data_IF_799127849718
#
_entry.id   IF_799127849718
#
_cell.length_a   1.000
_cell.length_b   1.000
_cell.length_c   1.000
_cell.angle_alpha   90.00
_cell.angle_beta   90.00
_cell.angle_gamma   90.00
#
_symmetry.space_group_name_H-M   'P 1'
#
loop_
_entity.id
_entity.type
_entity.pdbx_description
1 polymer ?
#
# COMPACT_ATOMS: atom_id res chain seq x y z
N UNK A 1 -13.09 -12.74 20.45
CA UNK A 1 -12.58 -13.33 19.28
C UNK A 1 -13.10 -12.60 18.17
N UNK A 2 -12.11 -12.20 17.30
CA UNK A 2 -12.39 -11.63 15.52
C UNK A 2 -13.58 -12.28 15.33
N UNK A 3 -13.18 -13.53 15.10
CA UNK A 3 -13.92 -14.75 14.47
C UNK A 3 -14.16 -16.00 14.85
N UNK A 4 -15.30 -16.62 14.96
CA UNK A 4 -15.04 -17.94 15.10
C UNK A 4 -13.97 -18.75 14.52
N UNK A 5 -13.63 -19.84 15.82
CA UNK A 5 -12.78 -20.94 14.76
C UNK A 5 -13.49 -22.50 14.28
N UNK A 6 -13.66 -22.25 13.29
CA UNK A 6 -14.31 -23.80 12.94
C UNK A 6 -13.46 -24.86 13.10
N UNK A 7 -12.18 -25.06 13.63
CA UNK A 7 -11.20 -25.95 13.87
C UNK A 7 -10.19 -24.76 14.71
N UNK A 8 -9.60 -25.89 15.81
CA UNK A 8 -9.00 -25.26 16.30
C UNK A 8 -7.58 -26.32 16.73
N UNK A 9 -6.77 -25.47 16.44
CA UNK A 9 -5.50 -26.27 16.13
C UNK A 9 -4.36 -25.73 17.77
N UNK A 10 -3.87 -27.29 17.93
CA UNK A 10 -3.03 -27.69 18.88
C UNK A 10 -3.45 -26.94 20.20
N UNK A 11 -4.58 -27.42 20.39
CA UNK A 11 -5.72 -26.85 21.86
C UNK A 11 -5.01 -27.42 22.99
N UNK A 12 -4.24 -28.68 22.98
CA UNK A 12 -3.86 -29.48 23.78
C UNK A 12 -2.10 -28.95 24.46
N UNK A 13 -1.58 -28.39 23.80
CA UNK A 13 -0.18 -27.76 23.99
C UNK A 13 -0.33 -27.55 25.07
N UNK A 14 0.48 -27.61 25.90
CA UNK A 14 0.68 -26.91 27.31
C UNK A 14 2.05 -26.67 27.56
N UNK A 15 2.66 -25.44 28.70
CA UNK A 15 4.23 -25.48 28.85
C UNK A 15 4.46 -26.49 30.06
N UNK A 16 5.37 -27.33 30.63
CA UNK A 16 5.93 -27.67 31.31
C UNK A 16 7.03 -27.05 32.58
N UNK A 17 6.71 -26.03 32.31
CA UNK A 17 7.77 -24.89 33.62
C UNK A 17 9.31 -25.68 33.55
N UNK A 18 9.93 -24.85 32.13
CA UNK A 18 10.55 -25.92 31.55
C UNK A 18 12.33 -25.21 32.80
N UNK A 19 11.63 -23.97 33.32
CA UNK A 19 12.91 -23.45 34.66
C UNK A 19 12.60 -23.47 35.92
N UNK A 20 10.91 -24.13 36.00
CA UNK A 20 10.81 -24.30 37.36
C UNK A 20 10.62 -22.81 38.46
N UNK A 21 10.41 -21.67 37.80
CA UNK A 21 9.96 -21.08 37.73
C UNK A 21 9.23 -20.63 38.87
N UNK A 22 9.60 -19.98 40.19
CA UNK A 22 8.95 -19.72 41.52
C UNK A 22 7.75 -19.45 41.24
N UNK A 23 6.45 -20.47 41.77
CA UNK A 23 5.14 -20.15 41.88
C UNK A 23 4.12 -19.91 40.12
N UNK A 24 4.92 -20.40 39.05
CA UNK A 24 4.76 -20.50 37.42
C UNK A 24 4.30 -22.19 37.23
N UNK A 25 5.05 -22.93 37.59
CA UNK A 25 4.29 -24.42 37.41
C UNK A 25 2.56 -24.95 37.66
N UNK A 26 2.60 -24.45 38.87
CA UNK A 26 1.16 -24.56 39.07
C UNK A 26 -0.30 -23.55 38.53
N UNK A 27 0.32 -22.64 38.50
CA UNK A 27 -0.30 -21.12 37.21
C UNK A 27 -0.30 -21.95 35.95
N UNK A 28 0.57 -22.52 34.82
CA UNK A 28 0.65 -23.12 33.84
C UNK A 28 0.10 -24.35 33.92
N UNK A 29 -0.22 -25.26 34.27
CA UNK A 29 -0.57 -26.36 34.46
C UNK A 29 -2.34 -26.12 34.83
N UNK A 30 -2.65 -24.74 35.48
CA UNK A 30 -3.68 -24.43 35.74
C UNK A 30 -4.76 -23.92 34.72
N UNK A 31 -3.64 -23.94 33.31
CA UNK A 31 -4.82 -23.04 31.96
C UNK A 31 -5.57 -24.11 31.85
N UNK A 32 -6.11 -23.50 30.88
CA UNK A 32 -7.53 -23.84 30.37
C UNK A 32 -7.08 -24.16 29.05
N UNK A 33 -6.62 -23.03 28.73
CA UNK A 33 -5.42 -22.78 26.88
C UNK A 33 -4.46 -21.80 27.22
N UNK A 34 -3.62 -22.11 26.32
CA UNK A 34 -2.57 -20.94 26.25
C UNK A 34 -3.15 -19.50 25.92
N UNK A 35 -2.04 -18.29 26.06
CA UNK A 35 -2.20 -17.46 25.75
C UNK A 35 -2.33 -17.01 24.41
N UNK A 36 -2.42 -18.12 23.62
CA UNK A 36 -2.95 -17.79 22.25
C UNK A 36 -3.36 -19.02 21.47
N UNK A 37 -4.69 -18.72 21.02
CA UNK A 37 -5.63 -19.64 20.08
C UNK A 37 -5.29 -19.55 18.44
N UNK A 38 -4.81 -20.89 18.09
CA UNK A 38 -4.98 -20.77 16.93
C UNK A 38 -5.80 -21.84 15.89
N UNK A 39 -6.13 -21.53 14.89
CA UNK A 39 -6.98 -22.62 14.20
C UNK A 39 -7.31 -22.09 12.91
N UNK A 40 -8.70 -22.77 12.06
CA UNK A 40 -9.45 -22.32 11.18
C UNK A 40 -10.78 -21.20 10.76
N UNK A 41 -10.29 -20.70 10.57
CA UNK A 41 -11.83 -19.74 10.46
C UNK A 41 -12.17 -19.52 9.12
N UNK A 42 -13.43 -18.84 9.02
CA UNK A 42 -14.39 -18.60 7.39
C UNK A 42 -12.90 -18.03 6.22
N UNK A 43 -12.12 -18.64 6.00
CA UNK A 43 -11.37 -18.48 4.18
C UNK A 43 -10.02 -18.06 5.01
N UNK A 44 -9.94 -17.84 6.24
CA UNK A 44 -8.54 -17.62 6.59
C UNK A 44 -7.57 -18.42 7.76
N UNK A 45 -5.99 -18.29 8.38
CA UNK A 45 -5.95 -19.18 9.49
C UNK A 45 -6.39 -17.93 10.30
N UNK A 46 -6.60 -18.47 11.73
CA UNK A 46 -6.49 -17.26 12.91
C UNK A 46 -5.42 -17.42 13.87
N UNK A 47 -4.62 -16.70 13.76
CA UNK A 47 -3.94 -16.62 15.60
C UNK A 47 -4.70 -15.62 16.37
N UNK A 48 -4.60 -15.64 17.79
CA UNK A 48 -5.82 -15.20 18.11
C UNK A 48 -4.70 -14.93 19.95
N UNK A 49 -4.66 -13.78 20.06
CA UNK A 49 -3.74 -13.67 21.69
C UNK A 49 -5.07 -13.26 23.13
N UNK A 50 -4.50 -14.20 23.57
CA UNK A 50 -5.47 -13.95 24.82
C UNK A 50 -5.18 -13.06 25.75
N UNK A 51 -5.51 -12.09 26.32
CA UNK A 51 -4.14 -11.63 27.42
C UNK A 51 -4.65 -11.84 28.59
N UNK A 52 -5.96 -11.87 28.73
CA UNK A 52 -6.36 -12.78 29.95
C UNK A 52 -5.99 -13.82 30.54
N UNK A 53 -4.61 -14.37 30.08
CA UNK A 53 -3.79 -15.76 29.79
C UNK A 53 -2.42 -15.11 30.18
N UNK A 54 -2.20 -14.78 31.76
CA UNK A 54 -1.12 -14.35 31.83
C UNK A 54 0.17 -13.26 30.88
N UNK A 55 -1.01 -12.76 30.70
CA UNK A 55 -1.29 -10.72 29.83
C UNK A 55 -0.98 -11.02 28.76
N UNK A 56 -1.10 -12.80 27.98
CA UNK A 56 -0.92 -12.10 26.45
C UNK A 56 0.35 -12.47 26.46
N UNK A 57 1.19 -12.97 27.21
CA UNK A 57 2.92 -13.05 27.04
C UNK A 57 3.30 -14.21 26.26
N UNK A 58 4.15 -14.05 25.34
CA UNK A 58 4.30 -15.02 24.41
C UNK A 58 5.66 -16.14 25.34
N UNK A 59 5.55 -17.33 25.10
CA UNK A 59 6.13 -18.23 25.77
C UNK A 59 6.44 -19.04 25.01
N UNK A 60 7.18 -20.78 25.43
CA UNK A 60 7.70 -21.64 24.36
C UNK A 60 6.35 -22.31 23.72
N UNK A 61 5.31 -22.21 24.31
CA UNK A 61 3.85 -23.44 23.89
C UNK A 61 3.43 -21.71 22.74
N UNK A 62 3.29 -20.36 23.50
CA UNK A 62 2.61 -19.50 22.35
C UNK A 62 3.62 -19.38 21.52
N UNK A 63 4.90 -19.11 21.44
CA UNK A 63 5.76 -19.23 19.58
C UNK A 63 5.55 -20.56 19.27
N UNK A 64 5.64 -21.87 19.35
CA UNK A 64 5.04 -22.88 18.99
C UNK A 64 4.15 -22.90 17.90
N UNK A 65 2.81 -22.71 18.61
CA UNK A 65 1.48 -22.87 18.23
C UNK A 65 1.43 -21.99 17.23
N UNK A 66 2.16 -20.43 17.22
CA UNK A 66 2.37 -19.48 16.07
C UNK A 66 2.73 -20.10 14.83
N UNK A 67 4.16 -20.52 15.21
CA UNK A 67 4.99 -21.41 14.07
C UNK A 67 3.81 -22.62 13.38
N UNK A 68 3.58 -23.46 14.27
CA UNK A 68 2.68 -24.55 13.74
C UNK A 68 1.47 -23.94 12.94
N UNK A 69 0.83 -22.49 12.97
CA UNK A 69 -0.11 -22.37 12.40
C UNK A 69 -0.09 -21.33 11.27
N UNK A 70 1.26 -20.42 11.31
CA UNK A 70 2.07 -20.46 9.93
C UNK A 70 2.30 -21.51 9.04
N UNK A 71 3.04 -22.45 9.37
CA UNK A 71 3.34 -23.82 8.59
C UNK A 71 2.24 -24.46 7.99
N UNK A 72 1.10 -24.63 8.50
CA UNK A 72 -0.04 -25.28 8.36
C UNK A 72 -0.61 -24.56 7.53
N UNK A 73 -1.19 -22.87 7.61
CA UNK A 73 -1.45 -22.11 6.70
C UNK A 73 -0.86 -22.69 5.81
N UNK A 74 -0.21 -22.02 5.34
CA UNK A 74 0.87 -22.32 4.15
C UNK A 74 1.04 -23.79 3.24
N UNK A 75 0.75 -24.62 4.10
CA UNK A 75 0.14 -26.42 3.95
C UNK A 75 -1.01 -25.92 2.76
N UNK A 76 -2.17 -25.41 3.66
CA UNK A 76 -3.76 -25.05 3.06
C UNK A 76 -3.81 -24.29 2.30
N UNK A 77 -2.95 -23.23 1.80
CA UNK A 77 -3.04 -22.03 0.63
C UNK A 77 -3.78 -21.11 1.54
N UNK A 78 -4.07 -21.07 3.24
CA UNK A 78 -4.51 -20.14 3.71
C UNK A 78 -3.74 -18.42 3.57
N UNK A 79 -4.41 -17.90 3.87
CA UNK A 79 -3.54 -16.32 4.48
C UNK A 79 -4.05 -16.43 5.46
N UNK A 80 -3.08 -15.87 6.42
CA UNK A 80 -3.24 -15.81 7.83
C UNK A 80 -3.48 -14.50 8.34
N UNK A 81 -4.62 -14.78 9.63
CA UNK A 81 -4.67 -13.12 10.37
C UNK A 81 -3.94 -13.47 11.45
N UNK A 82 -3.25 -12.32 12.38
CA UNK A 82 -2.98 -12.88 13.94
C UNK A 82 -3.71 -11.39 14.47
N UNK A 83 -4.27 -12.06 15.18
CA UNK A 83 -4.70 -10.65 16.47
C UNK A 83 -3.59 -10.90 17.14
N UNK A 84 -2.97 -9.47 17.73
CA UNK A 84 -2.55 -9.48 18.96
C UNK A 84 -2.48 -8.60 20.40
N UNK A 85 -2.15 -9.11 21.26
CA UNK A 85 -2.33 -8.68 22.47
C UNK A 85 -1.89 -9.21 23.69
N UNK A 86 -0.52 -8.36 23.66
CA UNK A 86 0.53 -8.84 24.73
C UNK A 86 1.35 -8.06 25.65
N UNK A 87 1.68 -8.77 26.47
CA UNK A 87 2.82 -7.84 27.23
C UNK A 87 3.86 -7.81 26.94
N UNK A 88 4.54 -8.86 26.33
CA UNK A 88 5.61 -9.26 25.55
C UNK A 88 6.18 -10.82 25.73
N UNK A 89 7.50 -10.95 26.09
CA UNK A 89 7.91 -12.58 26.29
C UNK A 89 7.80 -12.77 27.76
N UNK A 90 7.33 -14.02 27.50
CA UNK A 90 7.11 -14.73 29.44
C UNK A 90 8.14 -14.76 30.29
N UNK A 91 8.53 -13.74 31.13
CA UNK A 91 9.68 -13.77 31.69
C UNK A 91 9.95 -15.61 32.64
N UNK A 92 9.05 -15.84 32.85
CA UNK A 92 9.06 -16.81 33.46
C UNK A 92 9.86 -18.32 32.80
N UNK A 93 9.45 -18.13 31.18
CA UNK A 93 10.10 -19.09 31.00
C UNK A 93 11.94 -19.12 30.11
N UNK A 94 12.44 -17.41 30.57
CA UNK A 94 13.33 -16.85 30.02
C UNK A 94 13.77 -16.61 28.46
N UNK A 95 14.94 -17.45 28.33
CA UNK A 95 15.59 -17.41 26.79
C UNK A 95 14.66 -18.66 26.23
N UNK A 96 13.89 -19.43 26.71
CA UNK A 96 13.09 -19.93 25.98
C UNK A 96 11.45 -19.67 25.19
N UNK A 97 11.27 -18.09 26.03
CA UNK A 97 10.51 -17.32 25.25
C UNK A 97 10.80 -16.15 24.65
N UNK A 98 12.64 -15.84 24.81
CA UNK A 98 12.91 -15.30 23.70
C UNK A 98 13.06 -15.48 22.79
N UNK A 99 13.72 -16.83 22.00
CA UNK A 99 13.86 -17.49 20.78
C UNK A 99 12.50 -17.71 20.04
N UNK A 100 11.48 -17.76 20.71
CA UNK A 100 10.32 -17.43 19.85
C UNK A 100 10.04 -16.67 18.85
N UNK A 101 10.84 -15.21 19.40
CA UNK A 101 10.93 -14.16 18.29
C UNK A 101 11.66 -14.57 16.78
N UNK A 102 12.55 -15.19 17.24
CA UNK A 102 13.09 -15.36 16.01
C UNK A 102 12.24 -16.84 15.53
N UNK A 103 12.09 -17.72 15.89
CA UNK A 103 10.88 -18.86 15.21
C UNK A 103 9.87 -18.43 14.63
N UNK A 104 9.21 -17.52 15.08
CA UNK A 104 7.81 -17.17 14.46
C UNK A 104 8.11 -16.41 13.59
N UNK A 105 9.11 -15.29 13.55
CA UNK A 105 9.35 -14.33 12.92
C UNK A 105 9.70 -15.48 10.98
N UNK A 106 10.41 -16.72 11.27
CA UNK A 106 11.43 -17.21 10.17
C UNK A 106 9.84 -18.29 9.55
N UNK A 107 8.71 -18.11 10.57
CA UNK A 107 7.39 -18.68 9.81
C UNK A 107 6.86 -17.72 8.63
N UNK A 108 6.77 -16.54 9.44
CA UNK A 108 6.18 -15.63 8.45
C UNK A 108 6.96 -15.45 7.15
N UNK A 109 8.48 -15.40 7.87
CA UNK A 109 9.20 -15.07 6.31
C UNK A 109 8.86 -17.01 5.01
N UNK A 110 8.60 -18.02 5.55
CA UNK A 110 8.17 -19.01 4.97
C UNK A 110 7.10 -18.53 4.19
N UNK A 111 5.88 -18.14 4.91
CA UNK A 111 4.75 -17.97 4.48
C UNK A 111 4.77 -17.28 3.50
N UNK A 112 4.70 -15.76 3.57
CA UNK A 112 5.33 -14.87 2.74
C UNK A 112 6.32 -15.35 1.11
N UNK A 113 6.89 -16.26 1.17
CA UNK A 113 7.81 -16.61 0.21
C UNK A 113 6.91 -17.79 0.06
N UNK A 114 6.23 -18.27 -0.05
CA UNK A 114 4.72 -19.65 -0.97
C UNK A 114 3.93 -18.13 -1.82
N UNK A 115 3.73 -16.81 -1.41
CA UNK A 115 2.82 -15.78 -2.50
C UNK A 115 1.54 -15.88 -1.20
N UNK A 116 1.90 -15.74 0.08
CA UNK A 116 0.70 -16.00 0.66
C UNK A 116 0.70 -14.96 1.65
N UNK A 117 -0.67 -14.22 1.40
CA UNK A 117 -1.17 -13.19 2.49
C UNK A 117 -1.45 -13.04 4.21
N UNK A 118 -0.20 -12.18 4.89
CA UNK A 118 -0.32 -11.91 6.29
C UNK A 118 -1.05 -10.90 6.66
N UNK A 119 -1.78 -10.66 7.77
CA UNK A 119 -2.51 -9.23 8.28
C UNK A 119 -1.61 -9.83 10.17
N UNK A 120 -1.62 -8.47 10.69
CA UNK A 120 -2.15 -8.27 11.86
C UNK A 120 -2.92 -7.22 12.20
N UNK A 121 -3.17 -7.37 13.28
CA UNK A 121 -4.41 -6.59 13.87
C UNK A 121 -3.80 -6.58 15.70
N UNK A 122 -3.53 -5.53 15.25
CA UNK A 122 -3.05 -4.60 16.82
C UNK A 122 -4.16 -4.46 17.98
N UNK A 123 -4.19 -5.26 18.87
CA UNK A 123 -5.20 -4.64 20.32
C UNK A 123 -4.41 -4.29 21.47
N UNK A 124 -4.74 -3.11 21.86
CA UNK A 124 -4.35 -3.00 23.42
C UNK A 124 -4.02 -4.15 24.43
N UNK A 125 -3.03 -4.21 25.10
CA UNK A 125 -1.72 -3.62 24.95
C UNK A 125 -1.29 -4.64 23.65
N UNK A 126 -0.45 -3.81 22.70
CA UNK A 126 0.60 -4.85 22.38
C UNK A 126 2.17 -4.75 22.11
N UNK A 127 2.71 -4.82 22.96
CA UNK A 127 4.51 -5.11 23.27
C UNK A 127 5.23 -5.72 22.98
N UNK A 128 6.02 -5.43 23.44
CA UNK A 128 7.46 -6.79 23.40
C UNK A 128 7.57 -7.56 22.26
N UNK A 129 8.09 -9.09 22.85
CA UNK A 129 8.25 -9.78 21.77
C UNK A 129 7.04 -10.05 20.31
N UNK A 130 6.25 -9.91 21.03
CA UNK A 130 4.99 -10.29 19.87
C UNK A 130 5.26 -9.12 18.82
N UNK A 131 5.19 -7.94 19.19
CA UNK A 131 5.37 -6.79 18.52
C UNK A 131 6.58 -6.96 17.84
N UNK A 132 7.50 -7.05 18.29
CA UNK A 132 8.98 -7.52 18.02
C UNK A 132 9.33 -8.68 17.01
N UNK A 133 8.32 -9.24 16.87
CA UNK A 133 8.08 -10.43 15.69
C UNK A 133 7.06 -10.59 14.48
N UNK A 134 6.47 -11.94 14.90
CA UNK A 134 4.90 -12.00 13.97
C UNK A 134 4.06 -10.74 14.12
N UNK A 135 4.15 -10.06 15.03
CA UNK A 135 3.32 -8.84 14.60
C UNK A 135 3.49 -8.01 13.91
N UNK A 136 4.97 -7.53 13.63
CA UNK A 136 5.49 -6.64 12.72
C UNK A 136 5.76 -7.33 11.63
N UNK A 137 5.81 -8.06 10.83
CA UNK A 137 6.42 -8.73 9.77
C UNK A 137 5.37 -9.35 8.71
N UNK A 138 4.31 -9.09 9.24
CA UNK A 138 2.84 -9.45 8.42
C UNK A 138 3.02 -8.42 7.33
N UNK A 139 2.47 -8.67 5.87
CA UNK A 139 2.17 -7.36 4.53
C UNK A 139 1.31 -6.45 5.22
N UNK A 140 0.27 -6.46 6.25
CA UNK A 140 -0.48 -5.25 6.51
C UNK A 140 -0.91 -5.79 7.87
N UNK A 141 -0.83 -4.06 8.57
CA UNK A 141 -0.76 -4.38 9.66
C UNK A 141 -1.86 -3.35 10.22
N UNK A 142 -2.76 -3.75 10.81
CA UNK A 142 -4.04 -2.44 11.06
C UNK A 142 -3.73 -2.16 12.94
N UNK A 143 -3.98 -1.23 13.35
CA UNK A 143 -4.32 -1.01 14.71
C UNK A 143 -5.72 -0.95 15.37
N UNK A 144 -6.28 -1.16 16.17
CA UNK A 144 -7.71 -0.66 16.67
C UNK A 144 -7.54 0.58 16.81
N UNK A 145 -8.38 1.69 16.83
CA UNK A 145 -8.33 2.92 17.74
C UNK A 145 -8.22 3.09 18.64
N UNK A 146 -7.56 3.73 19.68
CA UNK A 146 -7.40 4.10 21.17
C UNK A 146 -6.19 2.75 21.38
N UNK A 147 -5.64 1.86 20.20
CA UNK A 147 -4.55 0.66 21.03
C UNK A 147 -3.51 1.08 21.69
N UNK A 148 -3.16 1.01 22.31
CA UNK A 148 -1.58 0.97 22.91
C UNK A 148 -0.80 0.21 22.06
N UNK A 149 0.24 0.18 21.65
CA UNK A 149 1.03 -0.20 20.91
C UNK A 149 2.64 0.08 20.59
N UNK A 150 3.81 -0.93 20.98
CA UNK A 150 5.13 -0.53 21.25
C UNK A 150 5.85 -1.76 21.24
N UNK A 151 7.54 -1.65 21.00
CA UNK A 151 8.20 -2.49 21.57
C UNK A 151 8.45 -2.53 22.99
N UNK A 152 8.58 -1.37 23.76
CA UNK A 152 8.83 -1.61 25.39
C UNK A 152 7.41 -1.00 25.98
N UNK A 153 7.01 -1.60 27.01
CA UNK A 153 6.01 -1.04 27.65
C UNK A 153 6.11 0.59 27.98
N UNK A 154 5.51 1.48 28.25
CA UNK A 154 5.66 2.65 28.60
C UNK A 154 6.32 2.91 30.29
N UNK A 155 5.71 1.79 31.00
CA UNK A 155 6.71 1.92 32.26
C UNK A 155 8.24 1.53 32.16
N UNK A 156 8.60 1.02 31.29
CA UNK A 156 9.66 0.40 31.46
C UNK A 156 10.81 1.34 30.71
N UNK A 157 9.99 2.57 29.66
CA UNK A 157 10.35 3.33 28.81
C UNK A 157 10.64 4.35 30.27
N UNK A 158 9.76 4.82 30.67
CA UNK A 158 9.83 5.88 31.95
C UNK A 158 11.02 5.30 32.74
N UNK A 159 11.17 4.48 33.17
CA UNK A 159 11.74 3.86 34.33
C UNK A 159 13.68 3.82 33.64
N UNK A 160 13.44 3.62 32.48
CA UNK A 160 15.05 3.39 31.94
C UNK A 160 15.50 4.84 31.40
N UNK A 161 14.51 5.75 31.04
CA UNK A 161 15.22 7.05 29.62
C UNK A 161 14.56 8.26 30.75
N UNK A 162 13.88 7.81 31.81
CA UNK A 162 12.99 9.32 32.49
C UNK A 162 12.39 10.18 31.92
N UNK A 163 11.89 9.82 30.53
CA UNK A 163 10.82 10.25 29.60
C UNK A 163 9.29 9.61 29.82
N UNK A 164 8.34 10.69 29.54
CA UNK A 164 6.91 9.85 29.27
C UNK A 164 6.92 9.55 27.83
N UNK A 165 6.33 9.01 27.71
CA UNK A 165 6.33 8.45 26.44
C UNK A 165 4.57 9.05 25.67
N UNK A 166 3.94 10.02 27.03
CA UNK A 166 2.48 10.22 26.60
C UNK A 166 2.50 11.12 25.48
N UNK A 167 2.02 11.38 24.56
CA UNK A 167 1.58 11.62 23.16
C UNK A 167 2.60 12.25 22.25
N UNK A 168 3.92 11.20 22.56
CA UNK A 168 5.25 11.59 22.06
C UNK A 168 5.14 9.84 21.18
N UNK A 169 4.46 8.62 21.44
CA UNK A 169 4.45 7.55 21.22
C UNK A 169 3.54 6.33 21.74
N UNK A 170 3.96 4.92 21.23
CA UNK A 170 2.69 4.46 22.05
C UNK A 170 1.23 4.27 21.31
N UNK A 171 0.82 5.16 20.63
CA UNK A 171 -0.70 5.43 20.25
C UNK A 171 -0.69 5.02 18.78
N UNK A 172 -1.81 4.51 18.48
CA UNK A 172 -2.39 3.89 17.28
C UNK A 172 -2.06 5.17 16.48
N UNK A 173 -2.74 6.49 16.91
CA UNK A 173 -2.16 7.49 15.68
C UNK A 173 -0.93 7.94 15.45
N UNK A 174 0.10 7.70 16.56
CA UNK A 174 1.57 7.78 16.12
C UNK A 174 2.09 6.54 15.59
N UNK A 175 1.69 5.51 15.80
CA UNK A 175 1.80 4.58 14.90
C UNK A 175 1.98 4.48 13.39
N UNK A 176 0.58 4.99 12.67
CA UNK A 176 0.11 5.48 11.48
C UNK A 176 0.91 6.07 11.22
N UNK A 177 0.93 7.37 11.83
CA UNK A 177 2.21 8.93 11.06
C UNK A 177 3.67 7.82 10.55
N UNK A 178 4.14 7.28 11.67
CA UNK A 178 5.20 6.65 11.46
C UNK A 178 5.24 5.88 10.24
N UNK A 179 4.37 5.17 9.60
CA UNK A 179 3.96 4.35 9.00
C UNK A 179 4.08 2.48 9.42
N UNK A 180 4.00 2.84 10.55
CA UNK A 180 4.28 1.05 11.43
C UNK A 180 2.95 0.46 11.32
N UNK A 181 2.34 0.98 10.94
CA UNK A 181 0.53 0.23 10.54
C UNK A 181 -0.02 1.17 8.91
N UNK A 182 -1.06 -0.21 9.02
CA UNK A 182 -1.44 0.40 7.34
C UNK A 182 -2.33 1.26 7.95
N UNK A 183 -3.27 1.07 8.70
CA UNK A 183 -4.56 1.65 9.14
C UNK A 183 -4.81 2.45 10.69
N UNK A 184 -5.76 3.00 11.14
CA UNK A 184 -6.35 3.08 12.60
C UNK A 184 -7.63 2.48 12.21
N UNK A 185 -8.28 1.57 12.97
CA UNK A 185 -9.74 0.77 12.39
C UNK A 185 -10.18 0.83 13.83
N UNK A 186 -11.62 1.19 13.81
CA UNK A 186 -12.76 1.14 15.03
C UNK A 186 -12.83 -0.22 15.35
N UNK A 187 -12.84 -0.88 16.62
CA UNK A 187 -13.40 -2.23 16.80
C UNK A 187 -14.18 -3.17 16.20
N UNK A 188 -15.15 -2.23 15.60
CA UNK A 188 -16.23 -3.01 15.35
C UNK A 188 -16.26 -3.36 13.90
N UNK A 189 -15.16 -2.30 12.95
CA UNK A 189 -14.84 -2.12 11.39
C UNK A 189 -13.72 -3.13 11.50
N UNK A 190 -13.04 -3.37 12.36
CA UNK A 190 -11.85 -4.56 11.87
C UNK A 190 -12.14 -5.92 11.36
N UNK A 191 -13.04 -6.60 11.76
CA UNK A 191 -13.37 -7.69 10.74
C UNK A 191 -13.86 -7.37 9.06
N UNK A 192 -14.67 -6.54 9.39
CA UNK A 192 -15.15 -5.71 7.81
C UNK A 192 -13.69 -5.49 6.81
N UNK A 193 -13.08 -5.06 7.44
CA UNK A 193 -11.94 -4.68 6.69
C UNK A 193 -10.65 -5.36 6.48
N UNK A 194 -10.36 -6.76 7.29
CA UNK A 194 -9.84 -7.73 7.24
C UNK A 194 -10.72 -8.76 6.44
N UNK A 195 -11.49 -8.96 6.08
CA UNK A 195 -12.47 -9.75 5.28
C UNK A 195 -12.27 -9.08 3.88
N UNK A 196 -12.35 -7.52 3.45
CA UNK A 196 -11.51 -6.91 2.30
C UNK A 196 -10.30 -6.79 2.00
N UNK A 197 -9.47 -6.79 3.25
CA UNK A 197 -8.11 -7.42 2.52
C UNK A 197 -7.48 -8.44 2.24
N UNK A 198 -9.32 -9.48 2.37
CA UNK A 198 -8.49 -10.89 2.11
C UNK A 198 -9.55 -11.22 0.79
N UNK A 199 -10.31 -10.05 0.31
CA UNK A 199 -11.13 -10.36 -1.03
C UNK A 199 -12.63 -11.07 -0.76
N UNK A 200 -12.57 -11.46 0.28
CA UNK A 200 -14.17 -12.08 0.78
C UNK A 200 -15.19 -11.30 1.05
N UNK A 201 -14.81 -9.52 1.07
CA UNK A 201 -15.85 -8.66 1.17
C UNK A 201 -16.10 -7.47 0.09
N UNK A 202 -16.95 -6.92 -0.35
CA UNK A 202 -16.47 -5.67 -1.19
C UNK A 202 -16.19 -4.50 -0.03
N UNK A 203 -15.11 -3.46 -0.47
CA UNK A 203 -15.09 -2.22 0.60
C UNK A 203 -14.82 -1.05 -0.24
N UNK A 204 -15.93 -0.26 -0.77
CA UNK A 204 -15.65 0.45 -1.95
C UNK A 204 -14.67 1.64 -1.68
N UNK A 205 -14.11 2.10 -2.58
CA UNK A 205 -13.15 3.56 -2.13
C UNK A 205 -13.99 4.68 -2.14
N UNK A 206 -13.86 5.61 -1.10
CA UNK A 206 -14.43 6.87 -0.62
C UNK A 206 -13.54 7.67 -1.33
N UNK A 207 -13.56 8.07 -2.88
CA UNK A 207 -12.71 9.26 -3.04
C UNK A 207 -14.13 10.68 -2.80
N UNK A 208 -12.86 11.69 -2.50
CA UNK A 208 -13.71 13.06 -2.83
C UNK A 208 -13.83 13.48 -3.68
N UNK A 209 -15.42 14.03 -3.56
CA UNK A 209 -15.47 15.22 -5.32
C UNK A 209 -14.37 15.70 -5.26
N UNK A 210 -13.90 15.72 -6.69
CA UNK A 210 -13.31 17.30 -7.38
C UNK A 210 -13.94 18.44 -7.05
N UNK A 211 -13.00 19.34 -6.73
CA UNK A 211 -13.41 20.69 -6.25
C UNK A 211 -14.48 21.42 -7.81
N UNK A 212 -15.67 21.61 -7.04
CA UNK A 212 -16.14 22.55 -8.03
C UNK A 212 -15.91 24.12 -8.63
N UNK A 213 -15.23 24.45 -9.92
CA UNK A 213 -15.20 25.70 -10.38
C UNK A 213 -15.72 26.59 -9.70
N UNK A 214 -15.26 27.45 -8.98
CA UNK A 214 -16.03 28.82 -9.08
C UNK A 214 -16.52 29.93 -10.36
N UNK A 215 -15.94 29.81 -11.32
CA UNK A 215 -16.23 30.23 -12.99
C UNK A 215 -16.45 29.42 -13.34
N UNK A 216 -17.45 29.00 -14.51
CA UNK A 216 -16.65 28.21 -16.21
C UNK A 216 -15.48 28.94 -16.79
N UNK A 217 -14.65 27.54 -17.25
CA UNK A 217 -13.48 27.97 -17.83
C UNK A 217 -13.79 28.33 -19.18
N UNK A 218 -13.18 30.09 -19.77
CA UNK A 218 -13.12 30.53 -20.46
C UNK A 218 -13.00 30.14 -21.50
N UNK A 219 -13.57 30.32 -22.62
CA UNK A 219 -13.95 29.32 -23.98
C UNK A 219 -12.04 29.63 -24.36
N UNK A 220 -11.54 28.87 -25.17
CA UNK A 220 -10.62 28.56 -25.77
C UNK A 220 -11.13 29.62 -27.04
N UNK A 221 -10.13 30.35 -27.88
CA UNK A 221 -9.75 31.54 -29.13
C UNK A 221 -9.93 30.00 -29.67
N UNK A 222 -10.44 30.47 -31.00
CA UNK A 222 -10.59 29.46 -32.27
C UNK A 222 -9.57 29.15 -32.74
N UNK A 223 -8.57 29.89 -32.30
CA UNK A 223 -6.86 29.52 -32.90
C UNK A 223 -5.73 28.83 -31.93
N UNK A 224 -6.35 28.45 -30.91
CA UNK A 224 -5.52 28.08 -29.98
C UNK A 224 -4.85 26.71 -30.32
N UNK A 225 -3.74 26.39 -30.02
CA UNK A 225 -2.68 24.96 -31.04
C UNK A 225 -3.67 23.86 -29.82
N UNK A 226 -3.72 22.86 -30.54
CA UNK A 226 -4.38 21.44 -29.94
C UNK A 226 -3.35 21.23 -28.69
N UNK A 227 -2.31 21.67 -28.71
CA UNK A 227 -1.95 21.18 -27.85
C UNK A 227 -1.50 21.80 -26.34
N UNK A 228 -1.82 23.06 -26.54
CA UNK A 228 -2.09 24.00 -25.54
C UNK A 228 -3.57 23.73 -25.04
N UNK A 229 -4.21 23.51 -26.00
CA UNK A 229 -6.08 23.10 -25.64
C UNK A 229 -5.89 21.98 -24.57
N UNK A 230 -4.98 21.14 -24.88
CA UNK A 230 -4.97 19.72 -24.31
C UNK A 230 -4.49 20.18 -22.74
N UNK A 231 -3.10 21.19 -22.81
CA UNK A 231 -2.88 21.48 -21.22
C UNK A 231 -3.66 21.84 -20.51
N UNK A 232 -4.68 22.83 -20.93
CA UNK A 232 -5.70 23.38 -20.37
C UNK A 232 -6.71 22.39 -20.13
N UNK A 233 -7.38 21.69 -20.60
CA UNK A 233 -8.14 20.64 -20.57
C UNK A 233 -7.21 19.47 -19.46
N UNK A 234 -6.16 19.41 -19.50
CA UNK A 234 -5.88 18.31 -18.36
C UNK A 234 -5.68 19.37 -17.19
N UNK A 235 -5.79 20.49 -16.96
CA UNK A 235 -5.56 21.54 -15.86
C UNK A 235 -6.72 22.08 -15.54
N UNK A 236 -7.93 21.63 -16.16
CA UNK A 236 -9.23 22.24 -16.11
C UNK A 236 -9.44 21.83 -14.59
N UNK A 237 -9.83 22.62 -13.46
CA UNK A 237 -10.57 21.83 -11.85
C UNK A 237 -12.00 21.61 -12.52
N UNK A 238 -12.45 20.30 -11.52
CA UNK A 238 -13.30 19.95 -11.39
C UNK A 238 -13.47 18.64 -12.17
N UNK A 239 -12.22 18.39 -13.23
CA UNK A 239 -12.50 17.21 -13.74
C UNK A 239 -11.82 15.97 -13.01
N UNK A 240 -12.26 14.55 -13.14
CA UNK A 240 -11.68 13.53 -12.55
C UNK A 240 -9.98 13.36 -12.54
N UNK A 241 -9.73 13.25 -11.33
CA UNK A 241 -8.34 12.68 -10.81
C UNK A 241 -7.91 11.09 -10.79
N UNK A 242 -6.57 10.43 -11.16
CA UNK A 242 -6.51 9.31 -10.62
C UNK A 242 -6.81 8.45 -9.72
N UNK A 243 -7.66 9.29 -8.54
CA UNK A 243 -8.23 8.38 -7.54
C UNK A 243 -9.79 8.29 -7.68
N UNK A 244 -10.61 9.38 -8.86
CA UNK A 244 -11.76 9.37 -9.01
C UNK A 244 -11.78 7.83 -10.15
N UNK A 245 -11.23 7.81 -10.41
CA UNK A 245 -10.88 6.92 -12.07
C UNK A 245 -10.55 5.42 -11.41
N UNK A 246 -9.79 5.30 -10.03
CA UNK A 246 -8.98 4.22 -9.19
C UNK A 246 -11.19 4.11 -8.50
N UNK A 247 -11.74 5.11 -8.02
CA UNK A 247 -12.41 4.35 -7.40
C UNK A 247 -13.93 3.99 -7.78
N UNK A 248 -14.03 3.87 -9.21
CA UNK A 248 -14.99 3.56 -10.11
C UNK A 248 -14.17 2.35 -10.96
N UNK A 249 -12.92 2.33 -11.18
CA UNK A 249 -12.52 0.67 -11.73
C UNK A 249 -12.61 -0.42 -10.55
N UNK A 250 -12.55 -0.10 -9.26
CA UNK A 250 -12.48 -1.56 -8.17
C UNK A 250 -13.90 -1.51 -7.56
N UNK A 251 -14.04 -2.36 -7.32
CA UNK A 251 -15.26 -2.97 -5.98
C UNK A 251 -14.49 -3.07 -4.81
N UNK A 252 -13.43 -3.10 -4.35
CA UNK A 252 -12.96 -3.03 -3.09
C UNK A 252 -11.51 -2.83 -3.35
N UNK A 253 -11.47 -1.67 -1.92
CA UNK A 253 -10.06 -0.97 -2.09
C UNK A 253 -9.44 -1.02 -0.28
N UNK A 254 -8.51 -1.57 0.24
CA UNK A 254 -8.12 -1.10 1.58
C UNK A 254 -6.40 -1.14 1.33
N UNK A 255 -6.14 0.16 1.93
CA UNK A 255 -5.43 0.60 1.59
C UNK A 255 -4.09 0.08 2.72
N UNK A 256 -2.87 0.94 1.85
CA UNK A 256 -1.71 0.39 2.19
C UNK A 256 -1.42 1.34 3.13
N UNK A 257 -0.46 1.79 4.40
CA UNK A 257 -0.39 2.58 4.57
C UNK A 257 -0.65 4.21 4.65
N UNK A 258 -1.86 4.51 4.92
CA UNK A 258 -3.45 5.63 4.58
C UNK A 258 -2.38 6.92 4.84
N UNK A 259 -1.11 7.29 5.45
CA UNK A 259 -0.66 8.31 5.58
C UNK A 259 0.70 8.36 4.85
N UNK A 260 0.74 7.78 3.91
CA UNK A 260 2.41 7.78 3.65
C UNK A 260 2.33 9.00 2.76
N UNK A 261 1.55 9.54 1.47
CA UNK A 261 1.58 10.61 1.22
C UNK A 261 0.24 11.09 0.40
N UNK A 262 -0.47 12.21 0.75
CA UNK A 262 -1.42 12.58 0.29
C UNK A 262 -1.89 12.56 -1.16
N UNK A 263 -0.56 12.68 -2.30
CA UNK A 263 -1.10 12.72 -3.45
C UNK A 263 -0.92 11.71 -4.04
N UNK A 264 -0.61 10.29 -3.52
CA UNK A 264 -0.84 8.96 -3.93
C UNK A 264 -0.69 8.00 -2.95
N UNK A 265 -1.90 7.39 -3.05
CA UNK A 265 -2.76 6.39 -2.76
C UNK A 265 -2.30 4.81 -3.02
N UNK A 266 -2.41 4.06 -2.63
CA UNK A 266 -1.89 2.17 -2.53
C UNK A 266 -2.66 1.41 -2.22
N UNK A 267 -3.48 0.34 -2.58
CA UNK A 267 -4.18 -0.24 -1.82
C UNK A 267 -4.35 -2.04 -2.57
N UNK A 268 -4.13 -2.84 -1.59
CA UNK A 268 -5.01 -4.28 -2.26
C UNK A 268 -7.06 -4.02 -2.65
N UNK A 269 -6.65 -4.26 -3.86
CA UNK A 269 -7.96 -4.26 -4.56
C UNK A 269 -8.71 -5.21 -5.11
N UNK A 270 -9.95 -5.51 -5.62
CA UNK A 270 -10.45 -5.92 -6.87
C UNK A 270 -11.44 -5.30 -8.08
N UNK A 271 -10.45 -5.63 -9.04
CA UNK A 271 -10.82 -5.06 -10.12
C UNK A 271 -11.37 -6.27 -11.15
N UNK A 272 -12.75 -6.10 -11.50
CA UNK A 272 -13.99 -6.92 -12.37
C UNK A 272 -13.71 -8.69 -11.48
N UNK A 273 -13.38 -8.60 -10.48
CA UNK A 273 -13.78 -9.60 -9.72
C UNK A 273 -12.53 -10.48 -9.48
N UNK A 274 -10.98 -9.69 -9.86
CA UNK A 274 -9.69 -10.39 -10.19
C UNK A 274 -8.97 -9.25 -8.94
N UNK A 275 -8.06 -9.78 -7.89
CA UNK A 275 -7.37 -9.42 -7.24
C UNK A 275 -6.33 -8.45 -8.10
N UNK A 276 -6.12 -7.19 -7.04
CA UNK A 276 -5.09 -6.62 -8.03
C UNK A 276 -4.28 -6.13 -6.79
N UNK A 277 -3.59 -5.10 -6.90
CA UNK A 277 -2.79 -3.67 -6.56
C UNK A 277 -3.09 -2.89 -6.97
N UNK A 278 -3.39 -1.88 -6.70
CA UNK A 278 -3.71 -0.16 -7.56
C UNK A 278 -2.97 0.75 -6.56
N UNK A 279 -2.55 1.56 -7.53
CA UNK A 279 -1.79 2.86 -7.13
C UNK A 279 -2.29 4.46 -7.99
N UNK A 280 -2.71 4.93 -6.97
CA UNK A 280 -3.87 6.31 -7.62
C UNK A 280 -3.13 7.07 -6.88
N UNK A 281 -2.94 8.60 -7.69
CA UNK A 281 -2.76 9.69 -7.85
C UNK A 281 -3.97 10.69 -7.78
N UNK A 282 -3.66 11.60 -7.04
CA UNK A 282 -4.67 12.20 -6.56
C UNK A 282 -4.37 13.98 -6.72
N UNK A 283 -4.31 14.68 -8.03
CA UNK A 283 -4.24 16.01 -8.02
C UNK A 283 -4.86 17.10 -7.02
N UNK A 284 -5.77 17.01 -6.36
CA UNK A 284 -6.25 17.36 -5.05
C UNK A 284 -6.03 17.79 -4.09
N UNK A 285 -5.31 16.64 -4.14
CA UNK A 285 -4.14 16.40 -2.39
C UNK A 285 -2.71 16.65 -2.90
N UNK A 286 -2.48 17.07 -1.23
CA UNK A 286 -0.38 17.17 -1.43
C UNK A 286 -0.40 18.28 -2.33
N UNK A 287 -0.79 19.45 -3.30
CA UNK A 287 -0.79 20.00 -4.73
C UNK A 287 -0.85 19.57 -5.71
N UNK A 288 -0.97 17.87 -5.44
CA UNK A 288 -1.31 16.93 -6.63
C UNK A 288 0.43 16.52 -7.00
N UNK A 289 1.44 16.12 -5.76
CA UNK A 289 2.84 16.28 -6.30
C UNK A 289 3.21 15.39 -5.26
N UNK A 290 3.39 13.97 -5.45
CA UNK A 290 3.98 13.06 -4.37
C UNK A 290 5.22 13.12 -4.31
N UNK A 291 5.52 13.14 -2.79
CA UNK A 291 6.69 13.24 -1.92
C UNK A 291 7.21 11.84 -2.13
N UNK A 292 8.88 11.59 -1.79
CA UNK A 292 9.73 10.73 -1.09
C UNK A 292 8.93 9.01 -0.70
N UNK A 293 8.12 9.57 0.42
CA UNK A 293 7.07 8.65 1.24
C UNK A 293 5.90 7.86 0.14
N UNK A 294 5.64 8.82 -1.04
CA UNK A 294 4.43 8.11 -1.45
C UNK A 294 4.99 7.34 -2.50
N UNK A 295 6.09 7.53 -3.37
CA UNK A 295 7.39 6.72 -4.14
C UNK A 295 7.41 5.60 -3.41
N UNK A 296 7.61 5.75 -1.97
CA UNK A 296 8.22 4.60 -1.41
C UNK A 296 7.47 3.65 -1.13
N UNK A 297 6.21 4.14 -1.03
CA UNK A 297 4.54 3.57 -0.93
C UNK A 297 4.34 2.43 -1.92
N UNK A 298 4.96 3.35 -3.40
CA UNK A 298 4.04 2.45 -4.36
C UNK A 298 5.68 1.59 -4.93
N UNK A 299 6.59 1.51 -4.75
CA UNK A 299 7.59 0.26 -4.39
C UNK A 299 6.83 -0.43 -3.84
N UNK A 300 6.80 -0.56 -2.09
CA UNK A 300 6.24 -1.39 -1.32
C UNK A 300 4.57 -1.75 -1.96
N UNK A 301 4.01 -1.60 -2.76
CA UNK A 301 2.57 -1.83 -2.94
C UNK A 301 2.95 -2.66 -4.51
N UNK A 302 3.92 -2.65 -5.55
CA UNK A 302 4.18 -3.04 -6.77
C UNK A 302 5.19 -4.87 -5.85
N UNK A 303 5.79 -4.70 -5.16
CA UNK A 303 6.71 -6.08 -4.63
C UNK A 303 5.88 -6.64 -3.80
N UNK A 304 4.67 -6.08 -3.22
CA UNK A 304 3.60 -6.99 -2.55
C UNK A 304 3.29 -7.52 -3.53
N UNK A 305 2.67 -6.97 -4.76
CA UNK A 305 1.59 -7.53 -5.74
C UNK A 305 2.92 -8.48 -6.66
N UNK A 306 3.90 -8.00 -6.46
CA UNK A 306 5.08 -9.31 -7.70
C UNK A 306 5.00 -10.80 -6.85
N UNK A 307 4.89 -10.46 -5.39
CA UNK A 307 4.83 -11.61 -4.29
C UNK A 307 3.54 -12.49 -4.33
N UNK A 308 2.25 -11.67 -4.16
CA UNK A 308 0.86 -12.25 -4.52
C UNK A 308 0.84 -12.75 -5.59
N UNK A 309 1.61 -12.62 -6.50
CA UNK A 309 0.92 -12.94 -7.91
C UNK A 309 -0.19 -12.22 -8.17
N UNK A 310 -0.53 -11.07 -7.93
CA UNK A 310 -1.65 -9.83 -8.45
C UNK A 310 -1.05 -9.21 -9.19
N UNK A 311 -1.95 -9.03 -10.44
CA UNK A 311 -1.53 -7.49 -11.19
C UNK A 311 -1.52 -6.26 -10.36
N UNK A 312 -0.32 -4.82 -11.35
CA UNK A 312 -0.44 -3.99 -11.00
C UNK A 312 -1.20 -3.08 -11.37
N UNK A 313 -1.74 -1.94 -10.91
CA UNK A 313 -2.82 -0.98 -12.21
C UNK A 313 -2.13 0.39 -11.40
N UNK A 314 -1.99 1.11 -12.46
CA UNK A 314 -1.87 2.70 -11.64
C UNK A 314 -2.59 3.54 -12.66
N UNK A 315 -2.86 4.51 -11.52
CA UNK A 315 -3.82 5.72 -12.15
C UNK A 315 -3.02 7.21 -11.73
N UNK A 316 -2.23 7.51 -13.12
CA UNK A 316 -1.44 8.85 -13.13
C UNK A 316 -2.15 10.23 -13.13
N UNK A 317 -1.85 11.13 -12.21
CA UNK A 317 -2.34 12.32 -12.58
C UNK A 317 -1.66 13.15 -11.52
N UNK A 318 -0.38 13.82 -12.34
CA UNK A 318 0.27 14.85 -11.32
C UNK A 318 1.15 15.30 -12.05
N UNK A 319 1.30 16.71 -11.70
CA UNK A 319 1.95 17.74 -12.73
C UNK A 319 3.57 17.50 -12.38
N UNK A 320 3.75 16.41 -11.33
CA UNK A 320 4.99 15.95 -11.30
C UNK A 320 5.50 15.96 -10.17
N UNK A 321 6.44 15.41 -9.31
CA UNK A 321 6.70 15.14 -8.07
C UNK A 321 7.24 16.59 -7.27
N UNK A 322 7.09 15.94 -5.84
CA UNK A 322 7.35 17.52 -5.08
C UNK A 322 8.39 17.64 -5.24
N UNK A 323 9.07 19.22 -5.50
CA UNK A 323 10.57 19.44 -5.69
C UNK A 323 10.32 20.23 -4.12
N UNK A 324 10.15 20.45 -3.44
CA UNK A 324 10.35 21.08 -2.37
C UNK A 324 12.39 20.24 -1.73
N UNK A 325 12.80 21.79 -0.85
CA UNK A 325 13.76 21.34 -0.06
C UNK A 325 13.83 20.51 0.68
N UNK A 326 12.33 20.22 1.07
CA UNK A 326 12.40 19.23 2.33
C UNK A 326 12.45 17.57 1.59
N UNK A 327 11.47 17.36 0.35
CA UNK A 327 11.53 16.35 -0.46
C UNK A 327 12.88 15.79 -1.40
N UNK A 328 13.59 16.93 -1.39
CA UNK A 328 15.13 16.52 -2.19
C UNK A 328 16.01 16.19 -0.73
N UNK A 329 15.97 16.49 0.34
CA UNK A 329 16.94 16.25 1.41
C UNK A 329 16.11 14.85 1.81
N UNK A 330 14.79 14.37 1.56
CA UNK A 330 14.48 13.15 1.94
C UNK A 330 14.59 12.02 0.93
N UNK A 331 15.32 12.58 -0.75
CA UNK A 331 15.91 11.83 -1.74
C UNK A 331 14.88 11.40 -2.54
N UNK A 332 13.93 12.52 -3.17
CA UNK A 332 13.01 12.28 -3.75
C UNK A 332 13.31 11.35 -5.51
N UNK A 333 14.61 11.97 -5.77
CA UNK A 333 15.34 11.41 -7.10
C UNK A 333 15.58 10.28 -6.65
N UNK A 334 15.93 9.60 -5.69
CA UNK A 334 16.29 8.13 -5.06
C UNK A 334 14.89 7.42 -5.65
N UNK A 335 13.51 7.72 -4.32
CA UNK A 335 13.02 7.68 -4.65
C UNK A 335 11.49 7.10 -5.80
N UNK A 336 12.14 8.22 -6.55
CA UNK A 336 11.71 7.72 -8.30
C UNK A 336 12.08 6.73 -8.58
N UNK A 337 13.66 6.49 -8.99
CA UNK A 337 14.70 6.17 -9.36
C UNK A 337 14.16 4.29 -9.05
N UNK A 338 13.77 4.03 -7.23
CA UNK A 338 13.57 2.42 -7.03
C UNK A 338 11.98 2.40 -7.64
N UNK A 339 10.93 3.71 -7.82
CA UNK A 339 9.76 3.33 -8.54
C UNK A 339 10.43 2.79 -9.82
N UNK A 340 10.69 3.32 -10.44
CA UNK A 340 11.47 2.70 -11.87
C UNK A 340 11.67 1.41 -11.81
N UNK A 341 12.93 1.16 -10.85
CA UNK A 341 13.04 -0.33 -11.03
C UNK A 341 12.16 -1.19 -10.48
N UNK A 342 11.00 -0.89 -9.74
CA UNK A 342 9.82 -2.07 -9.26
C UNK A 342 9.47 -2.10 -9.87
N UNK A 343 8.68 -0.95 -11.43
CA UNK A 343 7.97 -1.35 -12.00
C UNK A 343 8.26 -2.60 -13.57
N UNK A 344 9.71 -2.12 -13.32
CA UNK A 344 10.40 -2.47 -14.52
C UNK A 344 10.58 -3.93 -14.62
N UNK A 345 11.11 -4.64 -13.36
CA UNK A 345 11.17 -5.94 -12.82
C UNK A 345 9.70 -7.16 -12.42
N UNK A 346 9.27 -6.04 -12.19
CA UNK A 346 7.51 -6.71 -11.49
C UNK A 346 7.32 -8.23 -11.94
N UNK A 347 7.07 -9.35 -11.85
CA UNK A 347 7.18 -10.58 -12.49
C UNK A 347 5.82 -10.37 -12.86
N UNK A 348 4.64 -9.65 -12.35
CA UNK A 348 3.30 -9.35 -12.46
C UNK A 348 2.88 -8.61 -13.41
N UNK A 349 1.22 -8.70 -14.96
CA UNK A 349 0.91 -8.35 -15.80
C UNK A 349 1.20 -6.77 -14.53
N UNK A 350 1.13 -5.34 -15.51
CA UNK A 350 0.84 -4.12 -15.11
C UNK A 350 0.01 -3.34 -16.48
N UNK A 351 -0.35 -2.81 -15.70
CA UNK A 351 -1.42 -1.32 -16.40
C UNK A 351 -1.30 -0.58 -16.10
N UNK A 352 -1.51 0.95 -16.57
CA UNK A 352 -0.93 2.02 -16.79
C UNK A 352 -2.54 2.97 -17.19
N UNK A 353 -2.70 3.92 -16.50
CA UNK A 353 -3.43 5.21 -16.89
C UNK A 353 -2.92 6.40 -17.04
N UNK A 354 -2.90 7.03 -17.88
CA UNK A 354 -2.90 8.46 -17.28
C UNK A 354 -4.32 9.78 -17.91
N UNK A 355 -4.69 9.72 -16.62
CA UNK A 355 -5.90 10.54 -16.41
C UNK A 355 -6.17 12.03 -17.07
N UNK A 356 -5.09 12.59 -16.66
CA UNK A 356 -4.82 14.50 -16.73
C UNK A 356 -3.61 14.48 -17.25
N UNK A 357 -2.69 14.94 -16.17
CA UNK A 357 -1.27 15.07 -16.41
C UNK A 357 -0.50 14.49 -15.82
N UNK A 358 0.66 13.98 -17.00
CA UNK A 358 1.89 13.38 -16.82
C UNK A 358 2.85 13.93 -16.86
N UNK A 359 3.66 14.46 -15.61
CA UNK A 359 4.56 15.73 -15.11
C UNK A 359 5.95 14.50 -14.86
N UNK A 360 6.58 14.44 -16.18
CA UNK A 360 8.11 14.22 -16.02
C UNK A 360 8.26 12.91 -15.53
N UNK A 361 9.39 12.64 -14.77
CA UNK A 361 9.72 11.27 -14.54
C UNK A 361 9.34 10.80 -13.43
N UNK A 362 8.48 11.46 -12.41
CA UNK A 362 7.81 11.51 -11.48
C UNK A 362 6.11 10.37 -11.59
N UNK A 363 5.28 10.95 -12.69
CA UNK A 363 4.36 10.01 -13.28
C UNK A 363 5.15 9.22 -14.27
N UNK A 364 6.21 9.42 -15.12
CA UNK A 364 6.58 7.87 -15.68
C UNK A 364 7.33 6.75 -15.28
N UNK A 365 7.17 7.06 -13.80
CA UNK A 365 7.87 5.77 -12.99
C UNK A 365 7.13 4.92 -12.75
N UNK A 366 5.84 5.24 -12.70
CA UNK A 366 4.31 4.92 -13.10
C UNK A 366 3.29 4.54 -14.23
N UNK A 367 4.04 5.11 -15.20
CA UNK A 367 3.49 4.67 -16.97
C UNK A 367 3.81 3.49 -17.69
N UNK A 368 4.77 3.16 -17.06
CA UNK A 368 6.03 2.34 -18.19
C UNK A 368 5.17 0.76 -17.54
N UNK A 369 4.05 1.00 -18.12
CA UNK A 369 3.53 -0.78 -17.93
C UNK A 369 3.42 -1.23 -19.31
N UNK A 370 2.92 -2.74 -18.94
CA UNK A 370 2.70 -3.79 -20.11
C UNK A 370 1.74 -3.21 -20.97
N UNK A 371 0.70 -2.70 -20.33
CA UNK A 371 -0.33 -1.97 -21.41
C UNK A 371 -0.42 -0.81 -20.61
N UNK A 372 -0.60 0.44 -21.34
CA UNK A 372 -0.33 1.70 -21.01
C UNK A 372 -1.11 2.65 -21.88
N UNK A 373 -2.40 3.12 -21.13
CA UNK A 373 -3.80 3.95 -21.81
C UNK A 373 -3.54 5.41 -21.15
N UNK A 374 -3.83 6.33 -22.05
CA UNK A 374 -3.66 7.80 -21.72
C UNK A 374 -5.26 8.25 -22.85
N UNK A 375 -5.99 9.05 -21.37
CA UNK A 375 -7.52 9.74 -21.75
C UNK A 375 -7.30 10.45 -22.68
N UNK A 376 -8.04 10.81 -24.00
CA UNK A 376 -7.61 12.14 -24.70
C UNK A 376 -7.37 13.44 -24.60
N UNK A 377 -7.95 14.13 -23.32
CA UNK A 377 -7.94 15.55 -22.72
C UNK A 377 -6.61 15.62 -21.99
N UNK A 378 -5.45 14.01 -21.85
CA UNK A 378 -4.26 14.21 -21.19
C UNK A 378 -3.27 14.26 -21.95
N UNK A 379 -2.21 14.97 -20.98
CA UNK A 379 -1.32 15.22 -21.54
C UNK A 379 0.62 14.63 -20.64
N UNK A 380 1.24 14.31 -21.13
CA UNK A 380 2.79 13.88 -21.04
C UNK A 380 3.64 14.14 -21.11
N UNK A 381 4.23 14.94 -20.54
CA UNK A 381 5.24 16.18 -20.35
C UNK A 381 6.78 15.94 -19.81
N UNK A 382 7.95 16.05 -20.90
CA UNK A 382 9.12 15.53 -20.06
C UNK A 382 9.49 17.09 -18.88
N UNK A 383 8.78 17.99 -19.29
CA UNK A 383 8.75 19.33 -18.34
C UNK A 383 7.45 20.45 -18.89
N UNK A 384 6.78 20.84 -17.62
CA UNK A 384 5.65 21.42 -17.77
C UNK A 384 5.99 22.81 -18.37
N UNK A 385 5.07 23.07 -19.53
CA UNK A 385 5.10 24.06 -20.95
C UNK A 385 5.69 25.46 -19.99
N UNK A 386 5.00 25.74 -19.08
CA UNK A 386 6.04 26.78 -18.76
C UNK A 386 7.44 26.96 -18.32
N UNK A 387 7.72 25.91 -17.99
CA UNK A 387 8.91 25.10 -17.21
C UNK A 387 9.75 25.50 -18.34
N UNK A 388 9.79 24.89 -19.36
CA UNK A 388 10.16 25.11 -20.49
C UNK A 388 10.25 26.15 -21.56
N UNK A 389 9.44 27.19 -21.51
CA UNK A 389 9.34 27.86 -21.89
C UNK A 389 10.21 29.23 -21.00
N UNK A 390 10.33 28.90 -19.73
CA UNK A 390 11.13 29.82 -18.85
C UNK A 390 12.79 29.60 -19.34
N UNK A 391 12.90 28.53 -19.44
CA UNK A 391 14.11 27.65 -20.27
C UNK A 391 14.94 28.56 -21.61
N UNK A 392 13.48 27.87 -22.68
CA UNK A 392 14.13 28.10 -23.68
C UNK A 392 13.79 29.55 -24.06
N UNK A 393 13.22 30.20 -23.81
CA UNK A 393 13.04 31.46 -24.23
C UNK A 393 12.66 32.75 -22.79
N UNK A 394 13.30 32.49 -22.25
CA UNK A 394 13.59 32.95 -20.75
C UNK A 394 12.01 33.96 -20.55
N UNK A 395 11.09 33.33 -20.53
CA UNK A 395 9.53 33.90 -20.47
C UNK A 395 8.44 32.98 -20.00
N UNK A 396 8.51 32.76 -19.15
CA UNK A 396 6.96 31.14 -18.50
C UNK A 396 5.86 31.60 -19.32
N UNK A 397 5.21 33.05 -19.89
CA UNK A 397 4.52 33.63 -20.59
C UNK A 397 4.34 33.14 -21.56
N UNK A 398 5.05 32.38 -22.39
CA UNK A 398 5.38 32.10 -23.55
C UNK A 398 4.89 30.49 -23.81
N UNK A 399 4.39 29.94 -22.52
CA UNK A 399 3.91 28.64 -22.03
C UNK A 399 3.07 27.96 -23.38
N UNK A 400 2.12 28.51 -23.80
CA UNK A 400 1.27 28.38 -25.09
C UNK A 400 2.37 28.14 -26.52
N UNK A 401 2.97 29.34 -26.10
CA UNK A 401 3.98 28.88 -28.09
C UNK A 401 5.17 27.74 -28.12
N UNK A 402 5.37 27.30 -26.41
CA UNK A 402 5.98 26.06 -26.45
C UNK A 402 5.72 24.96 -26.24
N UNK A 403 3.98 24.36 -26.46
CA UNK A 403 3.80 23.43 -25.63
C UNK A 403 3.41 22.44 -27.00
N UNK A 404 3.44 23.25 -28.40
CA UNK A 404 3.47 22.13 -29.65
C UNK A 404 5.15 21.41 -29.45
N UNK A 405 6.04 22.21 -29.30
CA UNK A 405 7.75 21.47 -29.33
C UNK A 405 7.48 20.45 -28.25
N UNK A 406 6.58 20.16 -27.20
CA UNK A 406 7.39 19.44 -25.78
C UNK A 406 6.20 17.65 -26.82
N UNK A 407 5.61 17.97 -27.75
CA UNK A 407 4.98 16.40 -28.24
C UNK A 407 4.07 16.16 -27.12
N UNK A 408 3.60 16.50 -26.52
CA UNK A 408 3.20 16.28 -25.29
C UNK A 408 1.52 15.53 -25.11
N UNK A 409 0.50 15.72 -26.22
CA UNK A 409 -0.79 15.07 -26.55
C UNK A 409 -0.57 14.05 -26.44
N UNK A 410 -1.79 12.84 -26.18
CA UNK A 410 -2.52 11.36 -26.34
C UNK A 410 -2.42 11.45 -27.61
N UNK A 411 -2.04 11.84 -28.64
CA UNK A 411 -1.90 11.42 -29.99
C UNK A 411 -0.40 11.32 -30.02
N UNK A 412 0.42 11.92 -29.82
CA UNK A 412 1.45 11.97 -29.94
C UNK A 412 2.74 11.02 -29.26
N UNK A 413 2.31 10.66 -28.21
CA UNK A 413 2.69 9.22 -27.44
C UNK A 413 2.05 8.00 -27.72
N UNK A 414 0.75 7.71 -27.97
CA UNK A 414 0.45 6.78 -28.96
C UNK A 414 1.69 6.91 -30.18
N UNK A 415 1.11 8.04 -30.86
CA UNK A 415 2.55 7.82 -32.01
C UNK A 415 3.91 7.70 -32.02
N UNK A 416 4.59 7.89 -30.92
CA UNK A 416 5.84 7.59 -30.66
C UNK A 416 5.71 5.34 -30.04
N UNK A 417 4.32 5.34 -29.72
CA UNK A 417 4.53 3.41 -29.23
C UNK A 417 5.28 3.65 -27.91
N UNK A 418 4.50 4.61 -26.98
CA UNK A 418 4.69 5.24 -25.51
C UNK A 418 3.62 4.21 -25.08
N UNK A 419 2.43 4.90 -25.30
CA UNK A 419 1.09 4.66 -25.09
C UNK A 419 0.45 3.68 -26.19
N UNK A 420 -0.09 2.50 -25.36
CA UNK A 420 -1.28 1.41 -26.26
C UNK A 420 -2.62 1.92 -27.14
N UNK A 421 -2.93 3.20 -26.44
CA UNK A 421 -4.25 3.75 -26.87
C UNK A 421 -5.15 4.78 -26.18
N UNK A 422 -5.40 5.52 -26.70
CA UNK A 422 -6.25 6.65 -26.79
C UNK A 422 -8.25 6.28 -26.00
N UNK A 423 -8.15 6.80 -24.46
CA UNK A 423 -9.26 6.42 -24.08
C UNK A 423 -10.00 7.87 -23.97
N UNK A 424 -11.71 7.68 -24.28
CA UNK A 424 -12.36 8.57 -24.15
C UNK A 424 -12.42 9.49 -22.64
N UNK A 425 -12.63 10.50 -22.80
CA UNK A 425 -12.40 11.56 -21.53
C UNK A 425 -13.54 11.02 -20.61
N UNK A 426 -13.67 10.42 -19.12
CA UNK A 426 -14.61 9.95 -18.56
C UNK A 426 -13.75 9.28 -17.32
N UNK A 427 -15.16 9.13 -16.37
CA UNK A 427 -14.69 8.02 -15.49
C UNK A 427 -15.21 6.77 -15.45
N UNK A 428 -16.05 6.70 -16.29
CA UNK A 428 -16.74 5.00 -16.65
C UNK A 428 -16.13 4.28 -17.67
N UNK A 429 -15.65 5.26 -18.75
CA UNK A 429 -14.47 5.00 -20.20
C UNK A 429 -13.10 4.88 -19.87
N UNK A 430 -12.62 5.14 -18.45
CA UNK A 430 -11.38 4.81 -18.44
C UNK A 430 -11.47 3.67 -17.08
N UNK A 431 -12.31 3.55 -16.34
CA UNK A 431 -12.75 2.17 -15.50
C UNK A 431 -12.72 1.22 -16.52
N UNK A 432 -13.49 1.03 -17.36
CA UNK A 432 -13.78 -0.12 -18.44
C UNK A 432 -12.86 -0.29 -19.39
N UNK A 433 -11.95 0.52 -19.68
CA UNK A 433 -10.40 0.38 -20.32
C UNK A 433 -9.34 -0.19 -19.95
N UNK A 434 -9.36 0.35 -18.25
CA UNK A 434 -8.67 -0.65 -17.37
C UNK A 434 -9.26 -1.86 -17.40
N UNK A 435 -10.31 -2.51 -17.00
CA UNK A 435 -10.66 -3.68 -16.95
C UNK A 435 -10.52 -4.53 -18.03
N UNK A 436 -10.70 -3.95 -19.14
CA UNK A 436 -10.47 -4.35 -20.67
C UNK A 436 -9.01 -4.78 -20.77
N UNK A 437 -7.89 -3.80 -20.34
CA UNK A 437 -6.83 -3.67 -20.85
C UNK A 437 -5.89 -4.91 -19.40
N UNK A 438 -6.79 -5.02 -18.03
CA UNK A 438 -6.25 -6.04 -17.31
C UNK A 438 -6.37 -7.37 -17.62
N UNK A 439 -7.54 -8.01 -18.59
CA UNK A 439 -7.53 -9.11 -19.48
C UNK A 439 -6.16 -9.41 -20.24
N UNK A 440 -6.02 -8.63 -21.04
CA UNK A 440 -5.22 -8.53 -21.94
C UNK A 440 -3.67 -8.52 -21.86
N UNK A 441 -3.45 -7.88 -20.63
CA UNK A 441 -1.71 -7.25 -20.18
C UNK A 441 -0.65 -8.70 -19.61
N UNK A 442 0.29 -8.69 -20.38
CA UNK A 442 1.27 -9.49 -20.51
C UNK A 442 2.30 -9.36 -20.00
N UNK A 443 3.16 -9.90 -19.26
CA UNK A 443 4.17 -9.68 -18.60
C UNK A 443 5.93 -9.60 -19.59
N UNK A 444 5.84 -8.26 -19.60
CA UNK A 444 7.40 -8.06 -20.42
C UNK A 444 6.96 -6.97 -21.12
N UNK A 445 6.17 -6.97 -21.96
CA UNK A 445 5.12 -5.59 -23.13
C UNK A 445 5.74 -4.94 -23.11
N UNK A 446 6.50 -4.07 -21.73
CA UNK A 446 6.31 -2.71 -21.10
C UNK A 446 7.63 -2.64 -21.61
N UNK A 447 8.90 -3.43 -21.95
CA UNK A 447 10.13 -3.58 -21.81
C UNK A 447 10.60 -3.56 -23.51
N UNK A 448 9.36 -4.38 -24.25
CA UNK A 448 9.73 -4.49 -25.13
C UNK A 448 8.96 -2.94 -26.08
N UNK A 449 8.16 -2.26 -25.65
CA UNK A 449 7.72 -1.22 -26.71
C UNK A 449 8.26 -0.38 -26.29
N UNK A 450 8.85 0.32 -25.23
CA UNK A 450 9.68 1.08 -24.71
C UNK A 450 11.59 1.05 -25.92
N UNK A 451 11.49 -0.48 -26.05
CA UNK A 451 12.79 -0.33 -26.45
C UNK A 451 12.59 -0.21 -28.33
N UNK A 452 11.02 -0.88 -28.79
CA UNK A 452 11.01 -0.65 -30.07
C UNK A 452 10.95 0.80 -30.15
N UNK A 453 10.15 1.96 -29.38
CA UNK A 453 9.96 3.23 -29.04
C UNK A 453 11.45 3.86 -29.36
N UNK A 454 12.08 3.50 -28.84
CA UNK A 454 13.55 4.12 -28.74
C UNK A 454 14.37 4.00 -30.20
N UNK A 455 14.20 2.78 -30.52
CA UNK A 455 15.16 2.14 -31.76
C UNK A 455 14.45 2.52 -32.98
N UNK A 456 13.63 2.88 -32.76
CA UNK A 456 12.65 4.02 -34.03
C UNK A 456 13.33 5.15 -34.33
N UNK A 457 14.29 5.72 -33.42
CA UNK A 457 14.67 6.83 -33.68
C UNK A 457 16.36 6.72 -33.60
N UNK A 458 16.89 5.81 -33.40
CA UNK A 458 18.09 5.56 -33.87
C UNK A 458 18.79 5.41 -35.29
N UNK A 459 19.75 5.90 -35.63
CA UNK A 459 20.32 5.96 -37.18
C UNK A 459 22.22 5.76 -36.72
#
# INVERSE_FOLDING_TARGET
MLSPLLEEWDADLRSGDPLQFPGYGPKAAALEHESVRTGRADGFALIQCDFDVIGGSMGLVHGEKVVRAFDRATELRLPVVAVTRSGGARMQEGMLSLIQLSRTAAAVGRHRSAGLLSIAVHRSPTTGGVFASYGSLTDLRIVEAGAMIGFAGPRVVEQTTGRSVEGESHSADTALEAGIVDAVVEPEAVLGWVRSALGLEPRPLRAHRPPVPTRAPAPLPGDTDPAWAAVRSARQLGRPSGIQVAAAATSSWTELEEAADPAMRAALVTIDGQRAVAIAMDRYAGGGQPGPRGYALAVRAIELAGRLGCPVVTFVDTPGADLSPEAENHGIARAIARTHAAMAVTPVPTVSICVGEGGSGGAQALSAADRALIQAGAIFSVIGPEGAAAILERDAAKAEQVAPLLRLTAADLVGFGIADEIVPDGVAEAAEAVHRSLREATVGDRARRLDVATAAWLR
#
